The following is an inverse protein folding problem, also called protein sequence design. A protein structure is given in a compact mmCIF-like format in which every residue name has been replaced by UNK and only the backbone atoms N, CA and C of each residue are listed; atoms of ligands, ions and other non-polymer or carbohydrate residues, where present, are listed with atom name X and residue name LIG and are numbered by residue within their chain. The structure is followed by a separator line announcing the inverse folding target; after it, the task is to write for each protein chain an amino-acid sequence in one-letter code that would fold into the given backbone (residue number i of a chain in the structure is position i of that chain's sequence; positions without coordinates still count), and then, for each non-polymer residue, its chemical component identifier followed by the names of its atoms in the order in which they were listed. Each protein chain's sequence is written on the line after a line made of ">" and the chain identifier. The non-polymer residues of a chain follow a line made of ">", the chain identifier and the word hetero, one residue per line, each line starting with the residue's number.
data_IF_089646721302
#
_entry.id   IF_089646721302
#
_cell.length_a   1.000
_cell.length_b   1.000
_cell.length_c   1.000
_cell.angle_alpha   90.00
_cell.angle_beta   90.00
_cell.angle_gamma   90.00
#
_symmetry.space_group_name_H-M   'P 1'
#
loop_
_entity.id
_entity.type
_entity.pdbx_description
1 polymer ?
#
# COMPACT_ATOMS: atom_id res chain seq x y z
N UNK A 1 19.32 33.26 -33.16
CA UNK A 1 18.49 32.58 -33.13
C UNK A 1 18.26 31.33 -32.39
N UNK A 2 18.37 31.22 -30.95
CA UNK A 2 18.59 29.83 -30.61
C UNK A 2 17.00 29.28 -30.47
N UNK A 3 17.09 28.14 -31.07
CA UNK A 3 16.07 27.65 -31.10
C UNK A 3 15.80 26.82 -29.94
N UNK A 4 13.82 26.78 -29.58
CA UNK A 4 13.41 26.24 -28.41
C UNK A 4 14.02 25.08 -28.54
N UNK A 5 14.27 24.74 -26.86
CA UNK A 5 15.09 23.47 -26.41
C UNK A 5 13.52 23.16 -26.59
N UNK A 6 13.11 21.82 -26.98
CA UNK A 6 11.56 20.67 -26.59
C UNK A 6 12.56 20.31 -25.24
N UNK A 7 11.19 20.89 -24.45
CA UNK A 7 11.01 20.23 -23.02
C UNK A 7 11.66 18.81 -22.98
N UNK A 8 12.83 17.99 -22.93
CA UNK A 8 13.05 17.37 -23.56
C UNK A 8 13.03 15.83 -22.39
N UNK A 9 11.81 15.19 -22.65
CA UNK A 9 10.94 14.34 -22.05
C UNK A 9 11.89 13.66 -21.46
N UNK A 10 11.30 12.77 -20.55
CA UNK A 10 11.87 11.52 -19.51
C UNK A 10 12.12 10.70 -20.54
N UNK A 11 13.18 9.60 -19.97
CA UNK A 11 13.64 8.51 -21.30
C UNK A 11 12.27 7.22 -20.99
N UNK A 12 11.54 7.26 -22.07
CA UNK A 12 10.21 6.33 -22.30
C UNK A 12 9.88 5.62 -21.54
N UNK A 13 11.45 4.43 -21.32
CA UNK A 13 11.26 3.34 -20.38
C UNK A 13 11.32 3.82 -18.75
N UNK A 14 11.97 4.73 -18.44
CA UNK A 14 11.08 5.54 -16.89
C UNK A 14 10.12 5.94 -16.60
N UNK A 15 9.41 6.66 -17.95
CA UNK A 15 8.19 7.09 -17.71
C UNK A 15 7.57 6.34 -17.61
N UNK A 16 7.25 5.43 -18.58
CA UNK A 16 6.57 4.38 -18.49
C UNK A 16 6.51 3.66 -17.20
N UNK A 17 7.68 3.28 -16.53
CA UNK A 17 7.68 2.91 -14.99
C UNK A 17 6.94 3.96 -14.07
N UNK A 18 7.23 4.68 -14.03
CA UNK A 18 6.41 5.97 -13.23
C UNK A 18 5.27 5.91 -13.00
N UNK A 19 4.61 6.20 -14.48
CA UNK A 19 3.37 6.10 -14.74
C UNK A 19 2.48 5.56 -14.04
N UNK A 20 2.97 3.77 -14.12
CA UNK A 20 2.68 3.22 -13.66
C UNK A 20 2.57 2.90 -11.98
N UNK A 21 3.86 3.08 -11.50
CA UNK A 21 3.74 3.46 -10.12
C UNK A 21 2.84 4.69 -9.65
N UNK A 22 3.09 5.71 -10.54
CA UNK A 22 1.97 6.45 -9.85
C UNK A 22 0.72 6.25 -9.29
N UNK A 23 0.21 5.46 -10.81
CA UNK A 23 -1.25 5.09 -10.92
C UNK A 23 -1.38 3.64 -10.14
N UNK A 24 -1.01 2.89 -9.60
CA UNK A 24 -0.94 1.97 -8.44
C UNK A 24 -1.10 2.75 -7.18
N UNK A 25 0.13 3.85 -6.81
CA UNK A 25 -0.31 4.26 -5.49
C UNK A 25 -1.17 5.05 -5.82
N UNK A 26 -2.00 5.29 -6.75
CA UNK A 26 -3.07 6.21 -6.58
C UNK A 26 -4.38 5.43 -6.08
N UNK A 27 -4.37 4.12 -6.92
CA UNK A 27 -5.60 3.13 -6.54
C UNK A 27 -5.51 2.21 -5.34
N UNK A 28 -3.95 2.61 -4.97
CA UNK A 28 -4.07 1.61 -3.30
C UNK A 28 -4.46 2.43 -2.56
N UNK A 29 -4.01 3.97 -2.94
CA UNK A 29 -4.07 5.23 -1.69
C UNK A 29 -5.78 5.27 -1.89
N UNK A 30 -6.62 5.65 -2.55
CA UNK A 30 -8.04 5.46 -2.56
C UNK A 30 -8.80 4.41 -2.15
N UNK A 31 -8.13 3.00 -2.15
CA UNK A 31 -8.61 2.04 -1.41
C UNK A 31 -8.93 1.86 -0.08
N UNK A 32 -7.32 2.14 0.37
CA UNK A 32 -6.95 2.29 2.06
C UNK A 32 -7.74 3.52 2.88
N UNK A 33 -7.82 4.61 1.73
CA UNK A 33 -8.57 5.79 2.67
C UNK A 33 -10.55 5.52 2.50
N UNK A 34 -11.33 4.80 1.97
CA UNK A 34 -12.11 4.05 1.57
C UNK A 34 -11.86 2.87 2.86
N UNK A 35 -10.94 2.03 2.79
CA UNK A 35 -11.51 1.42 3.59
C UNK A 35 -11.12 1.78 5.34
N UNK A 36 -10.33 2.72 5.56
CA UNK A 36 -10.42 3.48 6.42
C UNK A 36 -11.97 4.07 6.72
N UNK A 37 -12.08 4.74 6.24
CA UNK A 37 -13.92 5.50 6.91
C UNK A 37 -14.88 4.55 6.62
N UNK A 38 -14.92 3.13 6.25
CA UNK A 38 -15.91 2.16 6.25
C UNK A 38 -15.75 1.35 7.78
N UNK A 39 -14.55 1.44 7.98
CA UNK A 39 -13.75 0.74 9.73
C UNK A 39 -13.71 1.67 10.56
N UNK A 40 -14.28 2.99 10.69
CA UNK A 40 -14.28 4.40 10.86
C UNK A 40 -15.82 4.23 11.23
N UNK A 41 -16.47 4.00 10.26
CA UNK A 41 -18.27 3.74 10.75
C UNK A 41 -18.41 2.82 11.45
N UNK A 42 -18.06 1.43 11.48
CA UNK A 42 -18.18 0.26 12.14
C UNK A 42 -17.29 0.66 13.58
N UNK A 43 -16.84 1.18 13.58
CA UNK A 43 -15.89 1.73 14.96
C UNK A 43 -17.03 2.33 15.79
N UNK A 44 -17.92 2.95 15.27
CA UNK A 44 -18.97 4.11 16.03
C UNK A 44 -20.35 2.98 16.27
N UNK A 45 -20.68 2.20 15.43
CA UNK A 45 -21.44 0.81 15.43
C UNK A 45 -21.18 0.76 16.77
N UNK A 46 -20.03 0.08 16.86
CA UNK A 46 -19.22 -1.19 17.94
C UNK A 46 -18.79 -0.09 19.30
N UNK A 47 -18.83 1.44 19.09
CA UNK A 47 -19.20 2.27 20.76
C UNK A 47 -20.32 2.15 21.15
N UNK A 48 -21.37 2.37 20.46
CA UNK A 48 -22.30 2.44 20.93
C UNK A 48 -23.39 1.38 20.95
N UNK A 49 -23.05 -0.06 21.59
CA UNK A 49 -22.75 -1.10 21.79
C UNK A 49 -22.18 -0.80 23.24
N UNK A 50 -23.92 -1.31 23.99
CA UNK A 50 -24.21 -1.10 25.79
C UNK A 50 -22.79 -1.34 26.26
N UNK A 51 -22.09 -0.61 26.91
CA UNK A 51 -20.47 -0.20 27.44
C UNK A 51 -20.72 -1.31 29.22
N UNK A 52 -22.27 -0.95 29.26
CA UNK A 52 -22.51 -2.16 30.58
C UNK A 52 -22.37 -3.52 30.55
N UNK A 53 -23.08 -3.95 29.20
CA UNK A 53 -23.53 -5.28 29.17
C UNK A 53 -22.01 -6.51 29.26
N UNK A 54 -21.73 -7.05 30.31
CA UNK A 54 -20.82 -8.23 30.51
C UNK A 54 -20.53 -9.09 29.54
N UNK A 55 -20.91 -8.70 28.23
CA UNK A 55 -20.63 -9.39 26.96
C UNK A 55 -19.73 -8.49 26.42
N UNK A 56 -19.42 -7.49 26.14
CA UNK A 56 -18.69 -6.78 25.83
C UNK A 56 -17.66 -6.84 26.37
N UNK A 57 -17.35 -6.77 27.63
CA UNK A 57 -16.02 -6.91 27.85
C UNK A 57 -15.11 -8.48 28.23
N UNK A 58 -15.66 -9.02 27.14
CA UNK A 58 -14.96 -10.32 26.74
C UNK A 58 -13.56 -10.37 26.01
N UNK A 59 -12.87 -10.90 26.28
CA UNK A 59 -11.47 -10.90 25.72
C UNK A 59 -11.35 -10.91 24.22
N UNK A 60 -12.49 -11.49 23.60
CA UNK A 60 -13.14 -11.63 22.13
C UNK A 60 -13.55 -10.13 21.53
N UNK A 61 -14.00 -9.70 22.45
CA UNK A 61 -14.66 -8.23 22.16
C UNK A 61 -13.40 -6.86 22.12
N UNK A 62 -12.63 -6.72 23.01
CA UNK A 62 -11.25 -6.52 23.47
C UNK A 62 -10.48 -6.43 22.09
N UNK A 63 -10.15 -8.01 21.72
CA UNK A 63 -9.33 -8.00 20.49
C UNK A 63 -9.33 -7.09 19.69
N UNK A 64 -11.13 -7.01 19.15
CA UNK A 64 -11.87 -7.06 17.99
C UNK A 64 -11.45 -5.28 18.12
N UNK A 65 -11.82 -4.68 19.04
CA UNK A 65 -11.25 -3.23 19.25
C UNK A 65 -10.03 -3.18 18.74
N UNK A 66 -8.83 -4.02 19.45
CA UNK A 66 -7.51 -3.45 19.22
C UNK A 66 -7.51 -3.66 17.26
N UNK A 67 -8.14 -4.71 17.05
CA UNK A 67 -8.23 -4.95 15.20
C UNK A 67 -8.49 -3.89 14.35
N UNK A 68 -9.72 -3.29 14.87
CA UNK A 68 -10.74 -2.50 14.50
C UNK A 68 -9.92 -1.11 14.36
N UNK A 69 -9.16 -0.33 15.54
CA UNK A 69 -8.74 0.39 16.06
C UNK A 69 -7.46 0.70 14.70
N UNK A 70 -6.45 -0.31 14.92
CA UNK A 70 -5.04 -0.66 14.62
C UNK A 70 -5.43 -0.93 12.92
N UNK A 71 -6.61 -1.27 12.44
CA UNK A 71 -6.73 -1.38 11.07
C UNK A 71 -6.92 0.16 10.12
N UNK A 72 -7.94 0.77 11.05
CA UNK A 72 -8.38 2.02 10.95
C UNK A 72 -7.02 3.28 10.59
N UNK A 73 -6.04 2.76 11.56
CA UNK A 73 -4.31 3.29 11.32
C UNK A 73 -3.99 3.01 10.67
N UNK A 74 -3.35 1.92 10.59
CA UNK A 74 -3.05 0.97 9.77
C UNK A 74 -3.22 1.32 7.83
N UNK A 75 -4.79 1.41 7.37
CA UNK A 75 -5.17 1.98 6.29
C UNK A 75 -5.11 3.39 6.21
N UNK A 76 -5.04 4.16 6.92
CA UNK A 76 -5.05 5.87 6.91
C UNK A 76 -3.53 5.92 7.08
N UNK A 77 -2.38 5.39 7.42
CA UNK A 77 -1.27 5.69 7.10
C UNK A 77 -1.08 4.94 6.00
N UNK A 78 -1.17 3.73 5.53
CA UNK A 78 -0.91 3.60 4.21
C UNK A 78 -1.36 4.17 2.84
N UNK A 79 -2.86 5.17 2.97
CA UNK A 79 -3.26 6.10 2.11
C UNK A 79 -2.68 7.26 2.37
N UNK A 80 -1.56 7.99 3.58
CA UNK A 80 -0.92 8.77 3.55
C UNK A 80 0.85 8.43 2.59
N UNK A 81 1.18 6.96 2.97
CA UNK A 81 2.18 6.24 2.16
C UNK A 81 1.65 6.31 1.06
N UNK A 82 0.86 6.36 0.38
CA UNK A 82 0.68 6.15 -1.60
C UNK A 82 0.83 7.77 -1.76
N UNK A 83 0.07 8.52 -0.86
CA UNK A 83 0.15 9.97 -1.50
C UNK A 83 1.65 10.58 -1.43
N UNK A 84 3.16 10.13 -0.60
CA UNK A 84 3.95 10.47 -0.20
C UNK A 84 4.93 9.36 -1.65
N UNK A 85 4.14 7.90 -2.14
CA UNK A 85 5.10 7.53 -3.48
C UNK A 85 4.44 8.42 -4.55
N UNK A 86 3.27 8.83 -4.97
CA UNK A 86 2.38 9.73 -5.90
C UNK A 86 3.36 11.00 -5.63
N UNK A 87 4.06 11.86 -4.77
CA UNK A 87 4.33 12.95 -4.95
C UNK A 87 5.91 12.59 -5.07
N UNK A 88 6.78 11.59 -4.91
CA UNK A 88 8.05 11.13 -4.93
C UNK A 88 8.25 11.23 -6.78
N UNK A 89 6.73 10.67 -7.24
CA UNK A 89 6.57 9.98 -8.66
C UNK A 89 6.50 11.44 -9.60
N UNK A 90 6.11 12.36 -8.86
CA UNK A 90 5.78 13.60 -9.36
C UNK A 90 6.72 14.37 -9.72
N UNK A 91 7.72 14.36 -8.79
CA UNK A 91 8.45 15.45 -8.42
C UNK A 91 10.25 14.62 -9.08
N UNK A 92 10.53 13.63 -9.42
CA UNK A 92 11.04 13.02 -10.11
C UNK A 92 11.63 13.96 -11.56
N UNK A 93 10.14 13.90 -12.58
CA UNK A 93 10.44 14.67 -13.56
C UNK A 93 10.92 16.18 -13.68
N UNK A 94 10.75 16.67 -12.58
CA UNK A 94 10.90 18.06 -12.24
C UNK A 94 12.68 17.93 -11.82
N UNK A 95 13.20 17.14 -10.88
CA UNK A 95 14.53 16.67 -10.28
C UNK A 95 15.03 16.56 -11.35
N UNK A 96 15.16 15.20 -12.53
CA UNK A 96 15.57 14.95 -13.47
C UNK A 96 15.88 16.59 -14.91
N UNK A 97 14.50 17.17 -15.09
CA UNK A 97 14.71 18.33 -15.19
C UNK A 97 16.27 19.90 -15.20
N UNK A 98 16.20 20.09 -13.67
CA UNK A 98 16.94 20.42 -13.05
C UNK A 98 18.61 19.76 -13.02
N UNK A 99 18.85 18.71 -12.93
CA UNK A 99 19.77 17.98 -12.71
C UNK A 99 20.66 18.20 -14.31
N UNK A 100 19.90 17.84 -15.27
CA UNK A 100 20.84 17.92 -16.77
C UNK A 100 20.73 19.01 -17.18
N UNK A 101 19.43 20.32 -16.91
CA UNK A 101 20.16 21.90 -17.25
C UNK A 101 21.42 21.82 -16.61
N UNK A 102 21.73 21.73 -14.86
CA UNK A 102 22.95 21.88 -14.93
C UNK A 102 24.12 21.31 -15.14
N UNK A 103 24.06 20.56 -16.07
CA UNK A 103 25.39 19.66 -16.54
C UNK A 103 26.26 18.91 -15.29
N UNK A 104 25.24 18.54 -14.46
CA UNK A 104 25.95 18.09 -13.38
C UNK A 104 26.09 16.02 -13.72
N UNK A 105 27.16 15.89 -13.48
CA UNK A 105 27.55 14.28 -13.84
C UNK A 105 26.77 13.34 -13.57
N UNK A 106 26.11 12.12 -13.86
CA UNK A 106 25.15 11.31 -13.21
C UNK A 106 25.51 11.00 -12.47
N UNK A 107 24.58 10.77 -11.24
CA UNK A 107 25.35 9.93 -10.11
C UNK A 107 25.99 8.72 -10.14
N UNK A 108 26.68 8.16 -10.44
CA UNK A 108 27.49 6.97 -10.56
C UNK A 108 26.72 6.26 -9.83
N UNK A 109 25.85 5.24 -10.36
CA UNK A 109 25.13 4.62 -9.10
C UNK A 109 25.83 2.70 -9.53
N UNK A 110 26.39 2.55 -9.12
CA UNK A 110 26.94 1.33 -8.92
C UNK A 110 26.04 0.33 -8.88
N UNK A 111 25.88 -0.23 -10.27
CA UNK A 111 24.43 -1.37 -10.05
C UNK A 111 25.29 -2.95 -9.52
N UNK A 112 24.81 -2.92 -8.16
CA UNK A 112 24.94 -4.75 -7.53
C UNK A 112 24.95 -5.83 -8.89
N UNK A 113 25.67 -6.42 -9.67
CA UNK A 113 25.65 -7.63 -10.30
C UNK A 113 24.07 -8.55 -9.82
N UNK A 114 23.08 -8.99 -10.51
CA UNK A 114 22.65 -9.88 -10.39
C UNK A 114 21.37 -10.20 -9.79
N UNK A 115 20.80 -8.95 -9.65
CA UNK A 115 19.28 -9.01 -9.16
C UNK A 115 18.20 -8.62 -10.14
N UNK A 116 17.54 -9.03 -11.10
CA UNK A 116 16.37 -8.97 -11.77
C UNK A 116 15.09 -7.35 -11.29
N UNK A 117 15.21 -7.79 -9.80
CA UNK A 117 14.23 -6.74 -9.15
C UNK A 117 14.87 -5.29 -9.07
N UNK A 118 16.22 -5.11 -9.13
CA UNK A 118 16.90 -4.37 -9.07
C UNK A 118 17.03 -3.30 -10.55
N UNK A 119 16.23 -3.81 -11.62
CA UNK A 119 16.37 -3.25 -13.34
C UNK A 119 14.83 -1.97 -12.93
N UNK A 120 14.25 -2.28 -12.69
CA UNK A 120 12.66 -0.97 -12.48
C UNK A 120 13.60 -0.15 -11.50
N UNK A 121 13.78 -0.75 -10.16
CA UNK A 121 14.00 0.44 -9.19
C UNK A 121 15.98 0.91 -9.67
N UNK A 122 16.64 0.44 -10.34
CA UNK A 122 17.99 0.71 -11.12
C UNK A 122 18.10 1.88 -12.30
N UNK A 123 16.41 1.58 -12.87
CA UNK A 123 16.10 2.68 -14.15
C UNK A 123 15.76 3.98 -13.36
N UNK A 124 15.04 4.04 -12.15
CA UNK A 124 14.51 4.97 -11.40
C UNK A 124 15.60 5.88 -10.84
N UNK A 125 16.55 5.36 -10.53
CA UNK A 125 18.05 5.17 -9.55
C UNK A 125 18.76 6.33 -10.56
N UNK A 126 19.08 5.72 -11.70
CA UNK A 126 19.50 6.73 -13.06
C UNK A 126 18.93 7.73 -13.51
N UNK A 127 17.65 8.19 -13.51
CA UNK A 127 17.15 9.33 -13.65
C UNK A 127 17.12 10.02 -12.36
N UNK A 128 17.33 9.82 -11.07
CA UNK A 128 17.87 10.18 -10.06
C UNK A 128 16.76 10.60 -9.05
N UNK A 129 16.30 9.28 -8.80
CA UNK A 129 15.22 8.66 -7.82
C UNK A 129 16.45 8.85 -6.66
N UNK A 130 15.34 9.34 -5.61
CA UNK A 130 16.27 8.48 -4.01
C UNK A 130 16.09 7.37 -3.97
N UNK A 131 16.94 6.84 -3.23
CA UNK A 131 17.03 5.80 -2.39
C UNK A 131 15.87 5.34 -1.11
N UNK A 132 15.64 6.35 -1.11
CA UNK A 132 14.02 6.48 0.06
C UNK A 132 13.17 5.51 -0.38
N UNK A 133 12.96 5.86 -1.78
CA UNK A 133 11.73 5.59 -2.42
C UNK A 133 11.41 4.01 -2.25
N UNK A 134 12.60 3.16 -2.88
CA UNK A 134 12.22 1.68 -2.49
C UNK A 134 12.16 1.25 -0.92
N UNK A 135 12.94 1.99 -0.06
CA UNK A 135 12.42 1.78 1.41
C UNK A 135 10.72 1.92 1.66
N UNK A 136 10.26 3.37 1.01
CA UNK A 136 8.95 3.56 0.75
C UNK A 136 8.21 2.97 0.14
N UNK A 137 8.53 2.02 -0.88
CA UNK A 137 7.27 1.12 -1.58
C UNK A 137 7.19 -0.08 -0.95
N UNK A 138 8.30 -0.65 -0.18
CA UNK A 138 8.23 -1.99 0.78
C UNK A 138 7.29 -1.57 1.98
N UNK A 139 7.98 -0.26 2.69
CA UNK A 139 6.97 0.12 3.79
C UNK A 139 5.50 -0.01 3.80
N UNK A 140 4.77 1.10 2.09
CA UNK A 140 3.79 1.16 1.33
C UNK A 140 3.06 -0.65 1.50
N UNK A 141 4.13 -1.66 1.00
CA UNK A 141 3.68 -2.78 0.58
C UNK A 141 2.92 -3.55 2.22
N UNK A 142 4.12 -3.37 2.94
CA UNK A 142 3.91 -3.91 4.70
C UNK A 142 2.57 -3.57 5.00
N UNK A 143 2.59 -2.11 5.29
CA UNK A 143 1.35 -1.16 5.62
C UNK A 143 0.36 -2.07 5.19
N UNK A 144 -0.06 -1.87 3.93
CA UNK A 144 -0.79 -2.58 3.29
C UNK A 144 -1.22 -4.04 3.59
N UNK A 145 -0.24 -5.13 3.78
CA UNK A 145 -0.64 -6.42 4.11
C UNK A 145 -0.78 -6.51 5.67
N UNK A 146 -0.42 -5.70 6.63
CA UNK A 146 -0.47 -5.52 8.03
C UNK A 146 -2.51 -4.93 8.07
N UNK A 147 -2.73 -3.68 7.22
CA UNK A 147 -4.10 -3.42 7.06
C UNK A 147 -4.91 -4.63 6.98
N UNK A 148 -4.97 -5.34 5.61
CA UNK A 148 -5.47 -6.38 5.39
C UNK A 148 -6.17 -7.45 6.36
N UNK A 149 -4.64 -7.57 7.28
CA UNK A 149 -4.52 -8.49 8.03
C UNK A 149 -5.67 -8.64 9.48
N UNK A 150 -5.47 -7.16 9.61
CA UNK A 150 -5.87 -6.43 10.66
C UNK A 150 -7.86 -6.25 10.35
N UNK A 151 -8.06 -5.75 9.10
CA UNK A 151 -9.34 -5.41 8.59
C UNK A 151 -9.79 -6.86 8.60
N UNK A 152 -9.44 -8.06 7.91
CA UNK A 152 -10.39 -9.25 8.38
C UNK A 152 -10.71 -9.69 9.58
N UNK A 153 -9.49 -9.87 10.32
CA UNK A 153 -9.62 -9.88 11.80
C UNK A 153 -10.59 -9.43 12.41
N UNK A 154 -11.05 -8.14 12.31
CA UNK A 154 -11.49 -7.06 12.71
C UNK A 154 -12.82 -7.42 12.39
N UNK A 155 -13.15 -7.55 11.23
CA UNK A 155 -14.56 -8.14 10.41
C UNK A 155 -14.74 -9.42 10.85
N UNK A 156 -14.11 -10.57 10.63
CA UNK A 156 -13.98 -11.62 11.52
C UNK A 156 -14.58 -11.54 13.20
N UNK A 157 -13.88 -11.11 13.78
CA UNK A 157 -14.73 -10.98 15.34
C UNK A 157 -15.73 -10.60 15.47
N UNK A 158 -16.06 -9.19 14.74
CA UNK A 158 -17.87 -8.52 14.49
C UNK A 158 -19.01 -9.46 14.50
N UNK A 159 -17.91 -10.41 13.03
CA UNK A 159 -19.43 -11.23 12.59
C UNK A 159 -19.52 -12.08 13.50
N UNK A 160 -18.35 -13.08 13.92
CA UNK A 160 -18.62 -13.96 15.15
C UNK A 160 -19.38 -13.36 16.39
N UNK A 161 -19.03 -12.36 17.27
CA UNK A 161 -19.67 -11.79 17.80
C UNK A 161 -21.26 -11.77 17.99
N UNK A 162 -21.86 -11.26 16.69
CA UNK A 162 -22.86 -10.77 16.46
C UNK A 162 -23.48 -11.54 15.80
N UNK A 163 -23.10 -12.40 15.32
CA UNK A 163 -24.24 -13.62 14.74
C UNK A 163 -24.31 -14.88 16.18
N UNK A 164 -25.82 -14.55 16.44
CA UNK A 164 -26.01 -15.51 17.39
C UNK A 164 -26.46 -17.18 16.82
N UNK A 165 -25.68 -17.71 15.44
CA UNK A 165 -25.68 -18.85 14.90
C UNK A 165 -24.21 -19.16 14.61
N UNK A 166 -23.95 -20.44 15.43
CA UNK A 166 -22.14 -20.77 15.48
C UNK A 166 -21.86 -21.25 13.73
N UNK A 167 -22.80 -21.71 13.03
CA UNK A 167 -22.75 -22.79 11.89
C UNK A 167 -22.61 -20.99 11.45
N UNK A 168 -23.10 -20.00 11.08
CA UNK A 168 -22.76 -18.81 10.03
C UNK A 168 -21.69 -18.43 10.46
N UNK A 169 -21.50 -18.34 11.48
CA UNK A 169 -19.72 -17.66 12.38
C UNK A 169 -18.77 -18.52 11.73
N UNK A 170 -18.90 -19.94 11.66
CA UNK A 170 -18.01 -21.06 10.97
C UNK A 170 -17.60 -21.03 9.22
N UNK A 171 -18.89 -20.44 8.66
CA UNK A 171 -19.04 -20.58 7.39
C UNK A 171 -18.08 -19.24 7.07
N UNK A 172 -18.61 -17.89 7.70
CA UNK A 172 -17.78 -16.80 6.98
C UNK A 172 -16.49 -16.29 7.57
N UNK A 173 -16.27 -17.53 9.03
CA UNK A 173 -14.95 -17.35 9.07
C UNK A 173 -13.82 -18.61 8.09
N UNK A 174 -14.32 -19.19 7.21
CA UNK A 174 -14.20 -19.95 6.44
C UNK A 174 -13.88 -19.29 5.26
N UNK A 175 -14.68 -18.38 4.87
CA UNK A 175 -14.68 -17.73 3.34
C UNK A 175 -13.91 -16.62 3.72
N UNK A 176 -13.87 -16.15 4.52
CA UNK A 176 -12.58 -14.53 4.53
C UNK A 176 -11.58 -15.11 5.24
N UNK A 177 -11.22 -16.21 5.57
CA UNK A 177 -9.86 -16.93 5.31
C UNK A 177 -9.19 -17.12 4.51
N UNK A 178 -10.08 -17.95 3.41
CA UNK A 178 -9.53 -18.13 2.39
C UNK A 178 -9.66 -17.20 1.14
N UNK A 179 -10.55 -15.98 1.36
CA UNK A 179 -10.31 -14.56 0.56
C UNK A 179 -9.15 -14.08 1.08
N UNK A 180 -8.57 -13.84 2.37
CA UNK A 180 -6.97 -13.79 3.01
C UNK A 180 -5.91 -14.51 2.36
N UNK A 181 -6.37 -15.69 2.14
CA UNK A 181 -5.25 -16.72 2.00
C UNK A 181 -5.39 -16.08 0.39
N UNK A 182 -6.03 -16.12 -0.20
CA UNK A 182 -6.11 -15.81 -1.73
C UNK A 182 -5.15 -14.55 -2.02
N UNK A 183 -5.68 -13.35 -1.46
CA UNK A 183 -5.49 -12.22 -1.48
C UNK A 183 -3.58 -12.51 -1.01
N UNK A 184 -3.22 -12.74 0.30
CA UNK A 184 -1.82 -13.03 0.23
C UNK A 184 -1.15 -13.53 -0.89
N UNK A 185 -1.61 -14.47 -1.10
CA UNK A 185 -1.01 -15.86 -2.16
C UNK A 185 -0.69 -15.06 -3.27
N UNK A 186 -2.04 -14.15 -4.15
CA UNK A 186 -1.89 -13.67 -4.86
C UNK A 186 -0.72 -12.62 -4.97
N UNK A 187 -0.86 -11.91 -3.81
CA UNK A 187 0.54 -11.03 -3.56
C UNK A 187 1.74 -11.54 -3.90
N UNK A 188 1.93 -12.66 -2.87
CA UNK A 188 3.57 -13.46 -3.08
C UNK A 188 3.63 -13.38 -4.18
N UNK A 189 2.72 -14.03 -5.37
CA UNK A 189 2.91 -13.93 -6.69
C UNK A 189 2.97 -13.07 -7.44
N UNK A 190 2.64 -11.88 -7.04
CA UNK A 190 2.81 -11.15 -7.77
C UNK A 190 4.34 -9.74 -7.31
N UNK A 191 4.56 -9.73 -5.87
CA UNK A 191 5.76 -9.34 -6.08
C UNK A 191 6.94 -10.34 -6.03
N UNK A 192 7.25 -11.93 -6.25
CA UNK A 192 7.70 -13.16 -6.37
C UNK A 192 8.37 -12.51 -7.81
N UNK A 193 8.13 -11.72 -8.59
CA UNK A 193 8.05 -11.39 -10.36
C UNK A 193 7.56 -12.74 -10.69
N UNK A 194 6.52 -12.48 -11.10
CA UNK A 194 6.35 -12.91 -12.58
C UNK A 194 7.33 -13.20 -13.86
N UNK A 195 8.15 -13.74 -13.84
CA UNK A 195 9.28 -14.07 -14.82
C UNK A 195 9.33 -13.93 -16.29
N UNK A 196 8.74 -13.09 -16.69
CA UNK A 196 8.89 -12.14 -17.67
C UNK A 196 9.68 -12.31 -18.51
N UNK A 197 10.27 -13.37 -19.11
CA UNK A 197 11.35 -13.38 -19.80
C UNK A 197 10.44 -12.26 -21.42
#
# INVERSE_FOLDING_TARGET
>A
MSTPTTLEKLPDPVKLVLDADQKQAEAVGIVMALFAGGLVSLAQIVEDVDSEDPKTTTASWQAMRVFLYGSVMLNLAGAFLSLLTIKMCTDLPLAYHQWKNKQRKAPVVKRPHGVEEWHRFGLLLEAGMSRRYASLDRMSTLVLIFACVCTFASLTFWVCLNTLNVITSGITMIIFGSVGLVVITAFVMTSVGEGWK
#
